data_IF_099668214572
#
_entry.id   IF_099668214572
#
_cell.length_a   1.000
_cell.length_b   1.000
_cell.length_c   1.000
_cell.angle_alpha   90.00
_cell.angle_beta   90.00
_cell.angle_gamma   90.00
#
_symmetry.space_group_name_H-M   'P 1'
#
loop_
_entity.id
_entity.type
_entity.pdbx_description
1 polymer ?
#
# COMPACT_ATOMS: atom_id res chain seq x y z
N UNK A 1 9.75 -0.43 10.45
CA UNK A 1 8.61 -0.96 10.13
C UNK A 1 7.06 -0.34 9.80
N UNK A 2 6.89 0.65 10.56
CA UNK A 2 5.00 1.07 10.39
C UNK A 2 5.17 1.41 8.90
N UNK A 3 5.93 2.68 8.31
CA UNK A 3 6.16 3.06 7.42
C UNK A 3 5.65 1.88 6.15
N UNK A 4 6.87 1.09 6.41
CA UNK A 4 6.84 -0.05 5.35
C UNK A 4 5.26 -0.84 5.87
N UNK A 5 4.46 -1.28 6.73
CA UNK A 5 3.54 -1.97 6.66
C UNK A 5 2.42 -1.04 6.24
N UNK A 6 2.36 0.43 6.44
CA UNK A 6 1.18 1.14 5.84
C UNK A 6 1.63 0.81 4.13
N UNK A 7 2.44 1.38 3.89
CA UNK A 7 2.61 1.04 2.48
C UNK A 7 2.59 0.25 1.95
N UNK A 8 2.97 -1.15 2.82
CA UNK A 8 2.85 -2.38 1.90
C UNK A 8 1.40 -2.98 1.96
N UNK A 9 0.69 -2.54 2.69
CA UNK A 9 -1.09 -2.77 2.93
C UNK A 9 -1.38 -1.59 1.57
N UNK A 10 -1.46 -0.59 1.07
CA UNK A 10 -1.91 0.27 0.54
C UNK A 10 -1.01 -0.35 -1.59
N UNK A 11 -0.17 -0.95 -1.45
CA UNK A 11 0.63 -1.42 -2.71
C UNK A 11 -0.20 -2.88 -2.96
N UNK A 12 -0.71 -3.79 -1.73
CA UNK A 12 -1.22 -4.84 -2.24
C UNK A 12 -2.50 -4.82 -2.62
N UNK A 13 -3.41 -3.64 -2.00
CA UNK A 13 -4.28 -2.97 -2.49
C UNK A 13 -4.83 -3.03 -4.09
N UNK A 14 -3.61 -2.50 -4.73
CA UNK A 14 -3.55 -2.29 -6.21
C UNK A 14 -4.60 -2.86 -7.01
N UNK A 15 -4.52 -4.15 -7.21
CA UNK A 15 -5.09 -5.20 -8.18
C UNK A 15 -6.55 -5.80 -7.33
N UNK A 16 -6.20 -5.55 -6.00
CA UNK A 16 -7.56 -6.62 -5.20
C UNK A 16 -8.35 -5.13 -5.26
N UNK A 17 -8.13 -3.89 -5.27
CA UNK A 17 -9.10 -3.07 -5.41
C UNK A 17 -9.90 -2.29 -6.64
N UNK A 18 -8.79 -2.95 -7.54
CA UNK A 18 -8.81 -2.27 -8.92
C UNK A 18 -8.10 -0.90 -9.20
N UNK A 19 -7.38 -0.12 -8.60
CA UNK A 19 -6.82 0.63 -8.75
C UNK A 19 -5.53 1.00 -9.59
N UNK A 20 -4.87 2.01 -10.33
CA UNK A 20 -3.75 2.24 -10.98
C UNK A 20 -3.16 3.47 -10.43
N UNK A 21 -2.16 3.10 -9.80
CA UNK A 21 -1.10 3.72 -8.84
C UNK A 21 -0.41 4.31 -9.73
N UNK A 22 -0.28 6.00 -9.52
CA UNK A 22 1.00 7.07 -9.72
C UNK A 22 2.30 6.63 -9.13
N UNK A 23 3.14 5.78 -10.25
CA UNK A 23 4.38 5.98 -9.54
C UNK A 23 5.48 6.24 -9.29
N UNK A 24 4.83 7.52 -9.99
CA UNK A 24 6.08 8.94 -9.62
C UNK A 24 5.60 9.41 -8.05
N UNK A 25 4.17 9.29 -7.58
CA UNK A 25 3.51 9.64 -6.08
C UNK A 25 4.14 8.63 -5.48
N UNK A 26 4.15 7.54 -5.65
CA UNK A 26 5.33 6.41 -4.94
C UNK A 26 6.17 7.23 -4.34
N UNK A 27 7.27 7.23 -5.50
CA UNK A 27 8.17 7.47 -5.32
C UNK A 27 8.74 8.47 -4.33
N UNK A 28 8.24 9.41 -5.23
CA UNK A 28 8.13 10.92 -3.72
C UNK A 28 7.55 10.43 -2.63
N UNK A 29 6.45 9.49 -1.83
CA UNK A 29 6.29 9.31 -0.94
C UNK A 29 7.43 8.43 0.00
N UNK A 30 8.05 7.35 -0.58
CA UNK A 30 9.44 7.22 -0.32
C UNK A 30 10.45 7.80 0.17
N UNK A 31 10.51 8.53 -0.55
CA UNK A 31 11.89 9.60 -0.55
C UNK A 31 11.27 10.68 0.65
N UNK A 32 9.78 11.34 0.98
CA UNK A 32 9.57 11.91 1.94
C UNK A 32 9.87 11.85 2.88
N UNK A 33 9.17 9.70 3.43
CA UNK A 33 8.69 9.13 4.37
C UNK A 33 9.56 8.12 4.88
N UNK A 34 10.97 7.49 4.28
CA UNK A 34 11.84 6.81 4.36
C UNK A 34 12.85 6.91 4.94
N UNK A 35 14.05 7.16 5.64
CA UNK A 35 15.45 6.91 6.04
C UNK A 35 16.13 6.71 5.19
N UNK A 36 16.88 7.16 4.57
CA UNK A 36 17.76 6.24 3.09
C UNK A 36 18.70 5.20 3.83
N UNK A 37 19.27 5.70 4.96
CA UNK A 37 20.23 4.79 5.68
C UNK A 37 19.32 3.25 6.05
N UNK A 38 18.17 3.21 5.90
CA UNK A 38 17.63 2.40 6.28
C UNK A 38 17.35 1.05 5.48
N UNK A 39 18.40 0.54 5.28
CA UNK A 39 18.62 -1.04 4.43
C UNK A 39 17.98 -2.07 4.63
N UNK A 40 16.76 -1.52 5.50
CA UNK A 40 15.84 -3.21 5.97
C UNK A 40 14.70 -2.37 5.57
N UNK A 41 14.06 -1.34 4.49
CA UNK A 41 13.10 -0.88 4.41
C UNK A 41 12.54 -1.59 3.01
N UNK A 42 13.46 -1.82 2.35
CA UNK A 42 12.91 -3.03 1.24
C UNK A 42 12.39 -4.08 1.21
N UNK A 43 13.40 -5.11 1.94
CA UNK A 43 13.06 -6.42 2.33
C UNK A 43 11.73 -6.63 3.32
N UNK A 44 10.94 -5.21 4.28
CA UNK A 44 9.92 -5.36 4.89
C UNK A 44 8.95 -4.92 4.12
N UNK A 45 9.21 -3.93 3.52
CA UNK A 45 8.09 -3.56 2.63
C UNK A 45 7.41 -4.99 1.97
N UNK A 46 8.46 -5.48 0.90
CA UNK A 46 8.31 -6.63 0.41
C UNK A 46 7.29 -7.81 1.10
N UNK A 47 7.52 -7.96 2.34
CA UNK A 47 7.14 -8.98 3.20
C UNK A 47 5.69 -8.49 3.81
N UNK A 48 6.13 -7.36 3.90
CA UNK A 48 3.94 -6.36 4.13
C UNK A 48 3.12 -6.83 2.90
N UNK A 49 3.72 -6.92 1.85
CA UNK A 49 2.79 -6.49 0.38
C UNK A 49 2.57 -7.74 0.60
N UNK A 50 3.60 -8.94 0.46
CA UNK A 50 2.91 -10.14 0.15
C UNK A 50 2.11 -10.90 1.20
N UNK A 51 2.02 -10.38 2.64
CA UNK A 51 1.29 -11.15 3.65
C UNK A 51 0.31 -10.27 3.64
N UNK A 52 -0.02 -8.84 3.03
CA UNK A 52 -1.18 -8.19 3.11
C UNK A 52 -2.23 -9.00 1.96
N UNK A 53 -1.32 -9.51 0.82
CA UNK A 53 -1.96 -9.46 -0.35
C UNK A 53 -2.53 -10.91 -0.08
N UNK A 54 -2.01 -11.95 0.73
CA UNK A 54 -2.13 -13.15 0.99
C UNK A 54 -3.85 -12.99 1.85
N UNK A 55 -3.61 -12.07 2.95
CA UNK A 55 -5.23 -11.96 3.33
C UNK A 55 -6.18 -11.18 3.12
N UNK A 56 -6.07 -10.46 1.81
CA UNK A 56 -6.84 -9.47 0.83
C UNK A 56 -7.68 -11.01 0.32
N UNK A 57 -6.78 -11.86 -0.09
CA UNK A 57 -7.53 -13.13 -0.78
C UNK A 57 -8.47 -13.65 -0.29
N UNK A 58 -8.98 -13.86 1.57
CA UNK A 58 -9.62 -14.72 2.02
C UNK A 58 -10.63 -13.77 2.75
N UNK A 59 -10.89 -12.43 2.31
CA UNK A 59 -11.83 -11.13 2.33
C UNK A 59 -13.20 -11.39 1.86
N UNK A 60 -14.36 -11.43 2.52
CA UNK A 60 -15.67 -11.57 2.44
C UNK A 60 -16.00 -9.99 1.42
N UNK A 61 -16.71 -9.99 0.87
CA UNK A 61 -17.56 -9.20 0.35
C UNK A 61 -17.11 -7.43 0.93
N UNK A 62 -18.24 -7.47 1.53
CA UNK A 62 -18.41 -6.51 2.69
C UNK A 62 -17.01 -6.01 3.29
N UNK A 63 -16.50 -6.72 3.95
CA UNK A 63 -14.77 -6.88 4.10
C UNK A 63 -13.48 -6.05 3.22
N UNK A 64 -14.00 -6.58 1.39
CA UNK A 64 -13.40 -5.91 0.96
C UNK A 64 -13.83 -4.45 0.75
N UNK A 65 -15.02 -4.37 0.66
CA UNK A 65 -15.54 -3.01 0.08
C UNK A 65 -15.31 -2.13 1.37
N UNK A 66 -15.39 -2.47 2.12
CA UNK A 66 -14.57 -1.59 3.57
C UNK A 66 -13.61 -1.39 3.37
N UNK A 67 -12.82 -2.36 2.91
CA UNK A 67 -11.03 -2.19 3.14
C UNK A 67 -10.66 -1.18 1.97
N UNK A 68 -11.56 -1.50 0.34
CA UNK A 68 -11.14 -0.61 -0.55
C UNK A 68 -11.36 0.78 -0.51
N UNK A 69 -12.64 0.94 0.26
CA UNK A 69 -13.03 2.42 -0.08
C UNK A 69 -11.92 2.79 1.50
N UNK A 70 -11.51 2.52 2.10
CA UNK A 70 -10.49 3.06 3.06
C UNK A 70 -9.01 3.43 1.96
N UNK A 71 -8.49 2.03 1.55
CA UNK A 71 -7.64 2.45 0.73
C UNK A 71 -7.23 3.55 -0.45
N UNK A 72 -8.70 3.80 -1.01
CA UNK A 72 -8.77 4.52 -1.97
C UNK A 72 -8.87 5.99 -1.33
N UNK A 73 -9.11 6.29 -0.74
CA UNK A 73 -9.28 7.67 0.20
C UNK A 73 -7.79 8.32 0.84
N UNK A 74 -7.18 6.95 0.61
CA UNK A 74 -5.93 7.50 1.75
C UNK A 74 -4.82 7.53 -0.11
N UNK A 75 -5.21 6.76 -0.92
CA UNK A 75 -4.36 7.03 -1.72
C UNK A 75 -4.82 8.36 -2.96
N UNK A 76 -5.84 8.75 -2.27
CA UNK A 76 -6.21 10.20 -2.88
C UNK A 76 -5.69 11.10 -2.26
N UNK A 77 -5.50 10.54 -1.24
CA UNK A 77 -4.58 12.00 0.11
C UNK A 77 -3.17 12.09 -0.23
N UNK A 78 -2.78 11.36 -0.73
CA UNK A 78 -0.76 11.13 -0.94
C UNK A 78 -1.03 11.28 -2.66
N UNK A 79 -1.96 11.15 -3.33
CA UNK A 79 -1.58 11.68 -5.30
C UNK A 79 -1.46 10.18 -5.67
N UNK A 80 -1.73 8.65 -4.74
CA UNK A 80 -1.65 7.57 -5.94
C UNK A 80 -2.70 7.48 -6.54
N UNK A 81 -3.64 7.57 -6.75
CA UNK A 81 -5.07 7.81 -7.86
C UNK A 81 -5.62 9.15 -7.78
N UNK A 82 -5.86 9.59 -8.72
CA UNK A 82 -6.77 10.66 -9.37
C UNK A 82 -7.85 10.70 -8.89
#
# INVERSE_FOLDING_TARGET
MRVAQELGTLLAAEKFCGLSYNQAAIGKWIDENTDPSDMGFSSTLTMMIEGSSLMQGDMSESSKTAHCRSIERTAHHYGFIE
#
